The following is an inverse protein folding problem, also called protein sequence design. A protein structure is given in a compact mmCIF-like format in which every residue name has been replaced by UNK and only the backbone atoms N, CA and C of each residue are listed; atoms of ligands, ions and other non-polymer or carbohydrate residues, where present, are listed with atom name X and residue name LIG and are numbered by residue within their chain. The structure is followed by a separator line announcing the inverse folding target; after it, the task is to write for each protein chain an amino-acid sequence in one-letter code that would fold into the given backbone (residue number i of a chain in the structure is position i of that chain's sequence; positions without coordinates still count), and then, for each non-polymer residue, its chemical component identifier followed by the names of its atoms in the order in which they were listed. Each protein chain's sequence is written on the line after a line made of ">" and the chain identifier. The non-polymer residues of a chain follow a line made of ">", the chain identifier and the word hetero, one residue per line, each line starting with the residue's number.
data_IF_555044955666
#
_entry.id   IF_555044955666
#
_cell.length_a   1.000
_cell.length_b   1.000
_cell.length_c   1.000
_cell.angle_alpha   90.00
_cell.angle_beta   90.00
_cell.angle_gamma   90.00
#
_symmetry.space_group_name_H-M   'P 1'
#
loop_
_entity.id
_entity.type
_entity.pdbx_description
1 polymer ?
#
# COMPACT_ATOMS: atom_id res chain seq x y z
N UNK A 1 2.30 0.65 -9.27
CA UNK A 1 2.82 1.97 -9.69
C UNK A 1 4.12 1.75 -10.36
N UNK A 2 4.55 1.83 -11.26
CA UNK A 2 5.96 1.75 -11.60
C UNK A 2 7.06 3.04 -10.79
N UNK A 3 7.83 2.13 -10.36
CA UNK A 3 8.58 3.15 -9.54
C UNK A 3 9.47 3.82 -10.86
N UNK A 4 9.42 4.39 -11.23
CA UNK A 4 9.92 5.41 -11.98
C UNK A 4 10.98 6.18 -11.91
N UNK A 5 11.36 6.43 -10.50
CA UNK A 5 12.26 7.00 -9.96
C UNK A 5 13.29 6.35 -9.60
N UNK A 6 14.87 6.70 -9.51
CA UNK A 6 15.94 6.62 -8.97
C UNK A 6 15.53 6.42 -7.38
N UNK A 7 16.12 5.11 -6.47
CA UNK A 7 15.74 5.05 -5.22
C UNK A 7 17.05 5.81 -4.75
N UNK A 8 18.30 6.34 -5.21
CA UNK A 8 19.63 7.27 -4.91
C UNK A 8 19.37 8.11 -4.76
N UNK A 9 19.08 8.88 -5.91
CA UNK A 9 19.12 10.68 -6.47
C UNK A 9 17.55 11.06 -7.01
N UNK A 10 16.58 10.15 -7.14
CA UNK A 10 15.44 10.96 -7.15
C UNK A 10 15.04 10.66 -8.94
N UNK A 11 15.76 11.08 -9.33
CA UNK A 11 16.01 11.06 -11.17
C UNK A 11 15.07 10.10 -11.54
N UNK A 12 14.36 10.59 -13.32
CA UNK A 12 13.63 10.05 -13.60
C UNK A 12 14.07 8.72 -14.20
N UNK A 13 13.20 7.59 -14.42
CA UNK A 13 13.88 6.46 -15.04
C UNK A 13 13.22 5.28 -16.09
N UNK A 14 13.84 5.07 -16.68
CA UNK A 14 13.11 4.52 -17.94
C UNK A 14 12.36 3.18 -17.21
N UNK A 15 11.74 2.29 -18.10
CA UNK A 15 10.92 1.11 -17.61
C UNK A 15 12.02 -0.01 -17.34
N UNK A 16 13.18 -0.04 -17.97
CA UNK A 16 14.32 -1.08 -18.15
C UNK A 16 15.30 -0.96 -17.24
N UNK A 17 14.83 0.46 -16.93
CA UNK A 17 16.07 0.59 -16.08
C UNK A 17 16.98 -0.21 -14.53
N UNK A 18 18.26 -0.46 -14.47
CA UNK A 18 19.24 -1.64 -13.46
C UNK A 18 18.29 -1.36 -12.26
N UNK A 19 18.27 -2.28 -11.94
CA UNK A 19 17.40 -2.80 -10.45
C UNK A 19 18.41 -3.43 -9.29
N UNK A 20 18.23 -3.50 -8.03
CA UNK A 20 18.54 -4.94 -7.63
C UNK A 20 17.82 -6.11 -7.66
N UNK A 21 19.23 -6.78 -8.40
CA UNK A 21 18.43 -8.21 -8.20
C UNK A 21 17.62 -9.09 -7.58
N UNK A 22 17.95 -8.86 -6.43
CA UNK A 22 16.70 -9.12 -5.18
C UNK A 22 15.50 -8.94 -4.72
N UNK A 23 15.48 -7.61 -4.86
CA UNK A 23 14.28 -6.99 -4.75
C UNK A 23 13.66 -6.35 -5.43
N UNK A 24 14.07 -6.04 -6.96
CA UNK A 24 13.77 -4.97 -7.62
C UNK A 24 13.59 -3.52 -7.66
N UNK A 25 14.20 -2.92 -6.73
CA UNK A 25 14.39 -1.15 -6.02
C UNK A 25 15.30 -1.11 -7.45
N UNK A 26 15.24 0.26 -8.08
CA UNK A 26 15.57 0.55 -8.91
C UNK A 26 16.65 1.82 -9.34
N UNK A 27 17.40 2.27 -10.23
CA UNK A 27 18.50 2.89 -9.78
C UNK A 27 18.81 3.29 -11.67
N UNK A 28 19.58 4.30 -11.59
CA UNK A 28 20.45 5.03 -12.75
C UNK A 28 21.44 3.84 -13.27
N UNK A 29 22.05 3.50 -12.22
CA UNK A 29 23.44 2.60 -12.19
C UNK A 29 24.05 2.06 -11.02
N UNK A 30 25.18 1.21 -11.18
CA UNK A 30 25.77 0.70 -10.08
C UNK A 30 25.86 1.74 -8.95
N UNK A 31 26.32 3.15 -8.91
CA UNK A 31 26.98 3.89 -8.38
C UNK A 31 25.94 4.42 -7.74
N UNK A 32 24.96 4.73 -7.86
CA UNK A 32 23.41 4.90 -7.40
C UNK A 32 23.18 4.00 -6.33
N UNK A 33 22.71 2.34 -7.26
CA UNK A 33 22.64 1.43 -6.36
C UNK A 33 23.67 0.83 -5.22
N UNK A 34 24.99 1.52 -5.30
CA UNK A 34 25.94 1.22 -4.29
C UNK A 34 25.98 2.12 -3.11
N UNK A 35 25.91 3.73 -3.44
CA UNK A 35 25.70 4.65 -2.67
C UNK A 35 23.58 3.98 -2.01
N UNK A 36 23.07 4.03 -2.30
CA UNK A 36 21.71 3.78 -1.57
C UNK A 36 22.10 2.10 -0.64
N UNK A 37 22.86 1.33 -1.01
CA UNK A 37 23.07 -0.23 -0.16
C UNK A 37 23.63 0.92 0.91
N UNK A 38 24.67 1.41 0.73
CA UNK A 38 25.54 1.92 2.07
C UNK A 38 24.31 2.82 3.34
N UNK A 39 23.72 4.24 2.21
CA UNK A 39 22.79 4.31 2.95
C UNK A 39 21.50 3.62 4.09
N UNK A 40 21.49 2.67 3.61
CA UNK A 40 20.19 1.75 4.29
C UNK A 40 19.32 0.73 3.49
N UNK A 41 19.56 0.65 2.27
CA UNK A 41 19.23 -0.53 1.24
C UNK A 41 19.66 -1.57 2.22
N UNK A 42 20.69 -1.97 2.32
CA UNK A 42 20.99 -3.33 3.00
C UNK A 42 19.34 -4.22 3.96
N UNK A 43 19.47 -3.28 4.64
CA UNK A 43 18.40 -3.55 6.12
C UNK A 43 17.35 -3.68 5.43
N UNK A 44 16.84 -3.00 4.36
CA UNK A 44 15.39 -3.11 3.74
C UNK A 44 15.70 -4.06 3.08
N UNK A 45 16.65 -4.56 2.03
CA UNK A 45 16.47 -5.60 0.83
C UNK A 45 15.59 -6.93 0.87
N UNK A 46 15.38 -7.07 2.31
CA UNK A 46 14.73 -8.60 2.80
C UNK A 46 13.47 -8.53 2.57
N UNK A 47 13.50 -7.14 3.66
CA UNK A 47 11.83 -6.52 3.72
C UNK A 47 11.20 -6.43 2.73
N UNK A 48 11.38 -5.73 1.76
CA UNK A 48 11.13 -5.62 0.87
C UNK A 48 10.88 -6.11 -0.75
N UNK A 49 11.73 -7.49 -0.44
CA UNK A 49 11.52 -8.89 -1.21
C UNK A 49 10.19 -9.41 -1.08
N UNK A 50 10.52 -10.08 0.51
CA UNK A 50 9.75 -10.56 0.82
C UNK A 50 7.67 -9.65 0.81
N UNK A 51 7.89 -8.98 0.53
CA UNK A 51 6.80 -7.76 0.21
C UNK A 51 6.07 -8.19 -1.11
N UNK A 52 6.63 -8.87 -1.88
CA UNK A 52 6.38 -8.86 -3.42
C UNK A 52 7.26 -7.85 -3.96
N UNK A 53 8.42 -7.55 -3.72
CA UNK A 53 9.66 -6.45 -4.52
C UNK A 53 8.79 -5.58 -4.42
N UNK A 54 9.93 -4.84 -4.89
CA UNK A 54 9.97 -3.06 -4.74
C UNK A 54 8.30 -2.57 -4.88
N UNK A 55 7.86 -3.01 -6.31
CA UNK A 55 7.00 -2.48 -7.00
C UNK A 55 5.66 -2.55 -6.26
N UNK A 56 5.02 -3.81 -5.06
CA UNK A 56 4.01 -4.47 -4.82
C UNK A 56 4.35 -3.60 -3.34
N UNK A 57 5.60 -4.19 -2.91
CA UNK A 57 5.84 -3.34 -1.33
C UNK A 57 5.68 -1.96 -0.93
N UNK A 58 5.96 -1.30 -2.00
CA UNK A 58 5.43 0.23 -1.79
C UNK A 58 4.56 0.63 -2.26
N UNK A 59 3.37 -0.24 -3.40
CA UNK A 59 1.93 0.43 -3.40
C UNK A 59 1.38 -0.82 -2.05
N UNK A 60 1.43 -1.97 -1.50
CA UNK A 60 1.02 -1.95 -0.66
C UNK A 60 1.30 -1.25 0.83
N UNK A 61 2.54 -0.52 1.24
CA UNK A 61 2.87 0.85 2.05
C UNK A 61 1.92 1.98 1.82
N UNK A 62 1.56 2.83 0.53
CA UNK A 62 0.56 3.69 0.09
C UNK A 62 -0.87 3.21 0.60
N UNK A 63 -1.00 1.77 0.03
CA UNK A 63 -2.53 1.52 0.59
C UNK A 63 -2.65 1.54 1.72
N UNK A 64 -1.76 1.21 2.64
CA UNK A 64 -2.10 1.25 4.24
C UNK A 64 -1.84 2.56 4.49
N UNK A 65 -1.27 3.45 4.16
CA UNK A 65 -1.09 5.00 4.81
C UNK A 65 -2.66 5.71 3.98
N UNK A 66 -3.14 5.43 3.21
CA UNK A 66 -4.20 5.79 2.19
C UNK A 66 -5.77 5.44 3.12
N UNK A 67 -5.27 4.30 3.53
CA UNK A 67 -6.90 3.08 4.35
C UNK A 67 -6.48 4.22 5.47
N UNK A 68 -5.50 4.21 6.71
CA UNK A 68 -5.53 4.95 7.22
C UNK A 68 -6.13 6.50 7.60
N UNK A 69 -5.72 7.16 6.43
CA UNK A 69 -6.03 8.36 6.57
C UNK A 69 -7.78 8.15 5.82
N UNK A 70 -8.25 7.85 5.22
CA UNK A 70 -9.67 7.58 5.19
C UNK A 70 -10.50 6.98 6.14
N UNK A 71 -9.70 6.34 7.04
CA UNK A 71 -10.64 5.39 8.44
C UNK A 71 -10.32 6.67 9.40
N UNK A 72 -9.53 7.58 9.38
CA UNK A 72 -9.70 8.89 10.51
C UNK A 72 -10.56 9.77 10.07
N UNK A 73 -10.34 10.25 8.61
CA UNK A 73 -11.85 11.15 8.20
C UNK A 73 -12.84 10.19 8.22
N UNK A 74 -13.05 9.30 8.31
CA UNK A 74 -14.76 8.93 8.28
C UNK A 74 -14.50 8.41 10.17
N UNK A 75 -13.95 8.82 11.16
CA UNK A 75 -14.12 8.26 12.12
C UNK A 75 -15.32 8.44 12.80
N UNK A 76 -15.98 9.91 12.84
CA UNK A 76 -17.15 10.39 13.26
C UNK A 76 -18.47 9.47 12.61
N UNK A 77 -18.22 9.30 11.58
CA UNK A 77 -19.46 8.46 10.83
C UNK A 77 -19.20 6.95 10.76
N UNK A 78 -18.65 6.80 11.19
CA UNK A 78 -18.74 5.19 11.45
C UNK A 78 -18.39 4.84 12.83
N UNK A 79 -19.06 5.86 13.90
CA UNK A 79 -18.89 5.66 15.32
C UNK A 79 -20.02 4.27 15.90
N UNK A 80 -20.17 3.63 16.19
CA UNK A 80 -20.65 2.21 16.87
C UNK A 80 -21.63 1.40 15.50
N UNK A 81 -20.74 1.63 14.39
CA UNK A 81 -21.14 0.77 13.27
C UNK A 81 -20.43 -0.22 13.11
N UNK A 82 -20.90 -0.96 12.15
CA UNK A 82 -20.46 -2.15 11.74
C UNK A 82 -19.84 -2.45 10.09
N UNK A 83 -19.02 -3.24 9.77
CA UNK A 83 -18.56 -3.14 8.14
C UNK A 83 -20.30 -4.08 7.14
N UNK A 84 -20.45 -3.60 6.44
CA UNK A 84 -21.78 -4.52 5.83
C UNK A 84 -21.28 -5.57 5.05
N UNK A 85 -20.15 -6.28 5.48
CA UNK A 85 -19.50 -7.38 4.62
C UNK A 85 -19.61 -8.25 5.72
N UNK A 86 -18.35 -7.96 6.20
CA UNK A 86 -17.89 -9.00 6.98
C UNK A 86 -18.80 -8.76 8.83
N UNK A 87 -19.70 -7.85 9.37
CA UNK A 87 -20.31 -7.19 10.40
C UNK A 87 -19.51 -6.82 11.56
N UNK A 88 -18.18 -6.82 11.43
CA UNK A 88 -17.26 -6.69 12.08
C UNK A 88 -16.99 -5.08 11.96
N UNK A 89 -16.62 -4.34 13.50
CA UNK A 89 -16.20 -3.04 13.81
C UNK A 89 -14.60 -2.80 13.25
N UNK A 90 -14.27 -3.36 13.19
CA UNK A 90 -12.75 -3.83 13.35
C UNK A 90 -12.33 -4.88 12.18
N UNK A 91 -12.14 -5.00 11.11
CA UNK A 91 -11.27 -6.20 10.10
C UNK A 91 -10.38 -7.12 10.77
N UNK A 92 -10.93 -8.66 11.36
CA UNK A 92 -10.10 -9.82 12.13
C UNK A 92 -8.79 -9.16 11.62
N UNK A 93 -8.13 -9.59 10.46
CA UNK A 93 -7.11 -9.69 9.85
C UNK A 93 -6.40 -8.19 9.97
N UNK A 94 -6.71 -7.31 9.02
CA UNK A 94 -6.25 -6.15 9.12
C UNK A 94 -5.90 -4.94 10.17
N UNK A 95 -6.83 -5.11 11.29
CA UNK A 95 -7.51 -4.40 12.09
C UNK A 95 -7.90 -2.93 11.61
N UNK A 96 -8.06 -2.74 10.04
CA UNK A 96 -8.51 -1.41 9.54
C UNK A 96 -10.20 -1.35 10.32
N UNK A 97 -10.30 0.10 10.18
CA UNK A 97 -11.58 0.40 10.67
C UNK A 97 -12.41 0.78 9.50
N UNK A 98 -13.45 1.23 9.66
CA UNK A 98 -14.72 1.23 8.67
C UNK A 98 -14.30 2.97 7.67
N UNK A 99 -14.71 3.04 6.55
CA UNK A 99 -14.80 4.05 5.86
C UNK A 99 -16.52 3.87 5.18
N UNK A 100 -16.43 5.29 4.61
CA UNK A 100 -18.03 5.17 3.86
C UNK A 100 -17.80 4.60 2.39
N UNK A 101 -18.02 3.83 2.43
CA UNK A 101 -18.65 3.22 1.07
C UNK A 101 -19.73 4.27 0.04
N UNK A 102 -20.09 3.56 -0.58
CA UNK A 102 -20.90 4.53 -2.11
C UNK A 102 -22.28 4.73 -1.33
N UNK A 103 -22.69 6.21 -1.08
CA UNK A 103 -23.89 6.84 -0.15
C UNK A 103 -24.89 6.24 -1.13
N UNK A 104 -24.86 5.31 -2.13
CA UNK A 104 -26.03 4.77 -2.88
C UNK A 104 -27.42 4.22 -1.70
N UNK A 105 -26.91 3.91 -0.60
CA UNK A 105 -28.16 3.33 0.21
C UNK A 105 -28.26 3.51 1.61
N UNK A 106 -27.88 4.82 2.05
CA UNK A 106 -27.68 5.68 3.44
C UNK A 106 -26.37 5.13 3.77
N UNK A 107 -26.68 4.52 5.70
CA UNK A 107 -25.68 4.36 6.41
C UNK A 107 -25.06 2.72 5.99
N UNK A 108 -25.94 2.02 5.62
CA UNK A 108 -25.60 0.97 4.72
C UNK A 108 -24.49 0.38 4.27
N UNK A 109 -23.40 1.60 3.50
CA UNK A 109 -22.25 1.03 3.10
C UNK A 109 -21.28 1.42 3.79
N UNK A 110 -21.04 1.48 4.79
CA UNK A 110 -19.89 1.64 5.72
C UNK A 110 -18.91 -0.08 5.84
N UNK A 111 -17.74 0.13 5.28
CA UNK A 111 -16.93 -0.84 5.12
C UNK A 111 -15.79 -0.82 5.19
N UNK A 112 -15.38 -1.96 5.78
CA UNK A 112 -13.40 -2.10 5.63
C UNK A 112 -13.07 -1.73 4.08
N UNK A 113 -11.80 -1.27 4.13
CA UNK A 113 -11.02 -1.38 2.81
C UNK A 113 -11.42 -2.66 1.95
N UNK A 114 -10.20 -3.27 2.72
CA UNK A 114 -10.34 -4.50 2.04
C UNK A 114 -11.43 -5.51 2.11
N UNK A 115 -12.52 -5.44 2.95
CA UNK A 115 -13.59 -6.39 2.68
C UNK A 115 -14.19 -5.46 1.14
N UNK A 116 -14.15 -4.29 0.68
CA UNK A 116 -14.40 -3.86 -0.35
C UNK A 116 -13.92 -4.40 -1.68
N UNK A 117 -12.69 -4.26 -1.74
CA UNK A 117 -11.51 -4.85 -2.44
C UNK A 117 -11.63 -6.40 -2.77
N UNK A 118 -12.01 -7.28 -1.28
CA UNK A 118 -11.96 -8.70 -1.98
C UNK A 118 -13.29 -8.97 -2.79
N UNK A 119 -14.63 -8.14 -2.34
CA UNK A 119 -16.11 -8.52 -3.26
C UNK A 119 -15.69 -7.80 -4.71
N UNK A 120 -14.82 -6.97 -5.04
CA UNK A 120 -14.83 -6.74 -6.03
C UNK A 120 -13.97 -7.74 -7.02
N UNK A 121 -13.07 -8.66 -6.41
CA UNK A 121 -12.60 -10.00 -6.89
C UNK A 121 -13.40 -10.68 -7.52
N UNK A 122 -14.56 -10.84 -7.09
CA UNK A 122 -15.62 -11.82 -7.13
C UNK A 122 -16.28 -11.47 -8.39
N UNK A 123 -16.90 -10.31 -8.21
CA UNK A 123 -17.52 -9.68 -9.32
C UNK A 123 -16.71 -9.73 -10.85
#
# INVERSE_FOLDING_TARGET
>A
MILTNCAACAAPLAHDAPRCIRCHTRYCNKTCQHDHWRRGHKQMCKKIHRGGNAEQYHANKKYKEAVAVAVEACADDTKGQTCFICTQALHWKTKEGLVRGCSCRGTAGLAHVSCLVEQAKIL
#
